data_IF_866585046273
#
_entry.id   IF_866585046273
#
_cell.length_a   1.000
_cell.length_b   1.000
_cell.length_c   1.000
_cell.angle_alpha   90.00
_cell.angle_beta   90.00
_cell.angle_gamma   90.00
#
_symmetry.space_group_name_H-M   'P 1'
#
loop_
_entity.id
_entity.type
_entity.pdbx_description
1 polymer ?
#
# COMPACT_ATOMS: atom_id res chain seq x y z
N UNK A 1 90.48 -4.66 -24.16
CA UNK A 1 89.43 -3.62 -23.80
C UNK A 1 90.32 -2.43 -24.19
N UNK A 2 90.17 -1.14 -25.27
CA UNK A 2 90.49 0.04 -24.98
C UNK A 2 90.22 0.93 -24.56
N UNK A 3 91.47 1.87 -23.83
CA UNK A 3 91.09 3.04 -22.73
C UNK A 3 90.30 3.71 -23.02
N UNK A 4 89.94 3.88 -24.24
CA UNK A 4 88.52 4.71 -24.84
C UNK A 4 87.02 4.31 -24.61
N UNK A 5 87.23 2.94 -24.87
CA UNK A 5 86.05 1.98 -24.34
C UNK A 5 85.98 1.94 -22.73
N UNK A 6 86.59 2.00 -22.05
CA UNK A 6 86.11 1.80 -20.68
C UNK A 6 86.17 3.55 -20.07
N UNK A 7 86.40 4.52 -20.87
CA UNK A 7 85.65 5.99 -20.45
C UNK A 7 84.52 6.18 -20.92
N UNK A 8 84.28 5.34 -22.05
CA UNK A 8 82.55 5.89 -22.19
C UNK A 8 81.67 4.99 -21.36
N UNK A 9 82.45 4.00 -21.01
CA UNK A 9 81.27 2.82 -19.87
C UNK A 9 81.59 3.73 -18.89
N UNK A 10 82.40 4.29 -18.15
CA UNK A 10 82.40 5.64 -17.16
C UNK A 10 81.40 6.61 -16.80
N UNK A 11 81.48 7.15 -18.15
CA UNK A 11 80.76 8.23 -18.54
C UNK A 11 79.17 7.76 -19.03
N UNK A 12 78.94 6.58 -19.30
CA UNK A 12 77.19 6.13 -19.32
C UNK A 12 77.16 5.90 -18.13
N UNK A 13 77.64 4.51 -17.05
CA UNK A 13 77.21 4.30 -15.59
C UNK A 13 77.29 6.04 -15.00
N UNK A 14 78.39 6.86 -15.23
CA UNK A 14 77.72 8.21 -14.36
C UNK A 14 76.32 8.75 -15.14
N UNK A 15 75.87 8.90 -16.12
CA UNK A 15 74.58 9.07 -16.87
C UNK A 15 73.11 8.42 -16.23
N UNK A 16 73.60 7.13 -15.87
CA UNK A 16 72.81 6.36 -15.15
C UNK A 16 72.35 6.38 -14.10
N UNK A 17 73.26 6.57 -13.58
CA UNK A 17 73.63 7.29 -11.89
C UNK A 17 72.75 8.84 -11.62
N UNK A 18 72.76 9.57 -12.24
CA UNK A 18 72.47 10.86 -12.25
C UNK A 18 70.80 10.68 -12.52
N UNK A 19 70.43 9.90 -13.84
CA UNK A 19 69.23 9.15 -14.01
C UNK A 19 68.57 8.64 -12.79
N UNK A 20 69.28 7.70 -12.29
CA UNK A 20 68.33 7.47 -10.72
C UNK A 20 68.05 8.34 -9.78
N UNK A 21 68.95 9.18 -9.65
CA UNK A 21 69.46 10.53 -8.31
C UNK A 21 68.10 11.28 -8.71
N UNK A 22 67.88 11.64 -9.64
CA UNK A 22 66.34 12.71 -10.67
C UNK A 22 65.18 12.15 -10.60
N UNK A 23 65.22 10.44 -10.83
CA UNK A 23 63.90 9.95 -10.56
C UNK A 23 63.46 9.86 -9.30
N UNK A 24 64.83 9.17 -8.28
CA UNK A 24 64.29 9.29 -6.95
C UNK A 24 63.77 10.89 -6.03
N UNK A 25 64.56 11.91 -7.05
CA UNK A 25 64.03 12.97 -6.14
C UNK A 25 62.58 13.87 -6.73
N UNK A 26 62.03 13.37 -8.10
CA UNK A 26 60.95 13.83 -8.37
C UNK A 26 59.75 12.11 -7.98
N UNK A 27 60.22 11.00 -7.11
CA UNK A 27 59.56 10.45 -6.48
C UNK A 27 59.08 11.17 -5.69
N UNK A 28 60.26 11.35 -4.84
CA UNK A 28 60.03 12.74 -3.32
C UNK A 28 59.28 13.54 -3.68
N UNK A 29 59.51 14.62 -4.47
CA UNK A 29 58.62 15.70 -4.94
C UNK A 29 56.97 14.91 -5.15
N UNK A 30 56.81 14.00 -5.53
CA UNK A 30 55.37 13.54 -5.81
C UNK A 30 55.04 12.80 -4.74
N UNK A 31 55.32 12.33 -3.61
CA UNK A 31 55.34 11.82 -2.63
C UNK A 31 54.88 13.38 -1.62
N UNK A 32 55.43 14.43 -1.83
CA UNK A 32 55.33 15.00 -0.60
C UNK A 32 53.85 16.05 -1.17
N UNK A 33 53.90 15.93 -2.34
CA UNK A 33 52.18 16.38 -2.53
C UNK A 33 50.86 15.67 -2.68
N UNK A 34 51.35 14.17 -2.44
CA UNK A 34 50.22 13.19 -1.96
C UNK A 34 50.30 13.41 -0.54
N UNK A 35 51.30 13.53 0.42
CA UNK A 35 51.38 14.08 1.61
C UNK A 35 50.53 15.27 1.83
N UNK A 36 50.73 15.96 0.67
CA UNK A 36 49.71 17.59 1.38
C UNK A 36 48.35 17.68 0.73
N UNK A 37 48.21 16.52 -0.41
CA UNK A 37 46.94 16.12 -1.00
C UNK A 37 46.21 16.07 0.48
N UNK A 38 46.82 14.96 0.48
CA UNK A 38 46.07 13.78 2.06
C UNK A 38 45.85 14.74 3.21
N UNK A 39 46.56 15.82 3.42
CA UNK A 39 46.41 16.02 4.82
C UNK A 39 45.42 17.50 4.48
N UNK A 40 45.31 17.84 3.16
CA UNK A 40 44.50 18.54 2.66
C UNK A 40 42.59 18.38 2.85
N UNK A 41 42.72 17.14 2.51
CA UNK A 41 41.35 16.37 2.48
C UNK A 41 41.41 16.16 4.22
N UNK A 42 41.88 15.60 4.86
CA UNK A 42 41.87 15.09 5.94
C UNK A 42 41.29 16.48 6.65
N UNK A 43 41.82 17.60 6.83
CA UNK A 43 41.72 18.80 7.42
C UNK A 43 40.38 19.04 6.92
N UNK A 44 39.72 19.46 5.32
CA UNK A 44 38.50 19.30 5.23
C UNK A 44 37.66 18.57 5.96
N UNK A 45 37.84 17.11 5.84
CA UNK A 45 36.61 16.60 6.50
C UNK A 45 36.36 16.47 8.12
N UNK A 46 37.42 16.77 8.63
CA UNK A 46 37.98 17.11 10.14
C UNK A 46 37.02 18.67 10.13
N UNK A 47 36.83 19.69 9.47
CA UNK A 47 36.14 20.68 9.08
C UNK A 47 34.58 20.44 9.31
N UNK A 48 34.21 19.68 7.86
CA UNK A 48 33.24 19.52 8.05
C UNK A 48 32.56 18.26 9.25
N UNK A 49 33.32 17.95 9.91
CA UNK A 49 32.75 16.81 10.89
C UNK A 49 32.94 17.49 12.29
N UNK A 50 33.40 18.94 12.68
CA UNK A 50 33.22 19.84 13.75
C UNK A 50 32.13 20.68 12.98
N UNK A 51 31.90 21.00 12.16
CA UNK A 51 30.49 21.32 11.19
C UNK A 51 29.25 21.21 12.11
N UNK A 52 29.00 20.01 10.97
CA UNK A 52 28.24 19.20 11.93
C UNK A 52 28.03 18.93 13.16
N UNK A 53 28.91 18.69 13.98
CA UNK A 53 28.47 18.51 15.61
C UNK A 53 28.07 19.65 15.88
N UNK A 54 28.55 21.04 15.88
CA UNK A 54 28.32 22.04 16.24
C UNK A 54 26.73 22.98 15.60
N UNK A 55 26.37 21.98 14.79
CA UNK A 55 24.75 21.79 14.32
C UNK A 55 24.19 21.40 15.20
N UNK A 56 24.75 20.37 15.21
CA UNK A 56 23.49 19.06 16.28
C UNK A 56 23.92 19.92 17.63
N UNK A 57 24.64 20.13 17.95
CA UNK A 57 24.92 20.75 19.68
C UNK A 57 24.16 21.83 19.93
N UNK A 58 23.73 22.87 18.37
CA UNK A 58 22.83 24.11 18.42
C UNK A 58 21.24 23.52 18.44
N UNK A 59 21.19 22.83 17.71
CA UNK A 59 20.02 21.65 17.37
C UNK A 59 19.13 21.30 18.75
N UNK A 60 20.50 21.10 19.77
CA UNK A 60 19.87 20.42 20.79
C UNK A 60 19.51 21.44 22.10
N UNK A 61 20.72 22.51 22.02
CA UNK A 61 20.30 23.58 22.72
C UNK A 61 19.08 24.13 22.30
N UNK A 62 18.85 24.59 21.05
CA UNK A 62 17.61 25.16 20.71
C UNK A 62 16.30 24.36 21.32
N UNK A 63 16.61 23.30 20.77
CA UNK A 63 15.03 21.89 21.23
C UNK A 63 14.94 22.13 23.02
N UNK A 64 16.21 22.46 23.65
CA UNK A 64 15.83 22.81 25.54
C UNK A 64 15.76 24.01 25.78
N UNK A 65 16.06 24.74 24.64
CA UNK A 65 15.72 26.10 25.32
C UNK A 65 13.63 26.30 25.12
N UNK A 66 13.33 25.38 23.97
CA UNK A 66 11.88 25.45 23.50
C UNK A 66 10.70 24.84 24.66
N UNK A 67 10.09 26.22 25.11
CA UNK A 67 8.89 25.59 25.93
C UNK A 67 8.06 24.27 25.37
N UNK A 68 7.24 23.95 26.38
CA UNK A 68 6.33 22.63 26.19
C UNK A 68 5.24 23.34 25.16
N UNK A 69 5.01 24.55 25.67
CA UNK A 69 3.76 24.83 24.30
C UNK A 69 4.29 25.29 22.66
N UNK A 70 5.45 25.29 22.86
CA UNK A 70 5.89 26.26 21.70
C UNK A 70 6.10 24.58 20.78
N UNK A 71 6.62 23.91 21.44
CA UNK A 71 6.68 22.51 20.63
C UNK A 71 5.08 21.78 20.52
N UNK A 72 4.26 21.83 21.09
CA UNK A 72 2.90 21.72 21.33
C UNK A 72 2.24 22.03 19.79
N UNK A 73 2.67 23.57 19.82
CA UNK A 73 2.13 24.58 18.44
C UNK A 73 2.73 24.27 17.13
N UNK A 74 4.03 23.24 17.42
CA UNK A 74 4.69 22.85 16.04
C UNK A 74 4.22 21.91 15.69
N UNK A 75 3.74 20.77 16.46
CA UNK A 75 2.92 19.31 16.50
C UNK A 75 1.93 19.60 15.83
N UNK A 76 0.55 20.69 15.97
CA UNK A 76 -0.39 21.15 16.12
C UNK A 76 -0.04 21.80 14.59
N UNK A 77 0.54 22.00 14.31
CA UNK A 77 1.22 22.99 13.02
C UNK A 77 1.28 21.51 11.53
N UNK A 78 1.87 21.00 12.50
CA UNK A 78 2.84 19.73 11.28
C UNK A 78 1.32 18.76 11.21
N UNK A 79 0.68 18.46 12.37
CA UNK A 79 -0.73 17.85 12.07
C UNK A 79 -1.63 18.07 11.26
N UNK A 80 -1.97 19.52 11.13
CA UNK A 80 -2.89 20.14 10.28
C UNK A 80 -2.18 20.43 8.87
N UNK A 81 -1.11 20.32 8.65
CA UNK A 81 -0.39 20.27 7.57
C UNK A 81 -0.65 18.97 6.90
N UNK A 82 -0.10 17.97 7.85
CA UNK A 82 -0.46 16.63 7.34
C UNK A 82 -2.04 16.30 6.81
N UNK A 83 -2.97 16.88 7.36
CA UNK A 83 -3.87 16.44 7.44
C UNK A 83 -5.02 17.44 6.02
N UNK A 84 -4.49 18.49 5.65
CA UNK A 84 -4.26 19.57 4.80
C UNK A 84 -3.58 18.37 3.53
N UNK A 85 -2.46 18.03 3.30
CA UNK A 85 -1.78 17.13 2.35
C UNK A 85 -2.81 16.05 2.07
N UNK A 86 -3.08 15.25 3.07
CA UNK A 86 -3.86 13.86 2.67
C UNK A 86 -5.30 14.43 2.56
N UNK A 87 -6.16 15.27 2.67
CA UNK A 87 -6.99 15.77 1.95
C UNK A 87 -6.84 15.96 0.41
N UNK A 88 -5.76 17.16 0.12
CA UNK A 88 -6.00 17.62 -1.13
C UNK A 88 -4.98 15.31 -2.00
N UNK A 89 -4.71 14.66 -1.51
CA UNK A 89 -4.12 13.69 -2.39
C UNK A 89 -4.75 13.13 -3.24
N UNK A 90 -4.04 12.73 -4.14
CA UNK A 90 -5.25 12.12 -5.40
C UNK A 90 -5.30 10.87 -4.98
N UNK A 91 -6.20 10.24 -5.52
CA UNK A 91 -6.60 8.74 -5.02
C UNK A 91 -5.23 7.52 -5.34
N UNK A 92 -4.83 8.15 -6.61
CA UNK A 92 -3.68 7.50 -7.38
C UNK A 92 -2.56 7.18 -6.11
N UNK A 93 -2.32 8.16 -5.82
CA UNK A 93 -1.07 8.74 -4.92
C UNK A 93 -1.72 7.99 -3.43
N UNK A 94 -2.89 7.86 -2.89
CA UNK A 94 -3.04 7.02 -2.14
C UNK A 94 -3.12 5.30 -2.14
N UNK A 95 -3.46 5.20 -3.44
CA UNK A 95 -3.21 3.61 -3.99
C UNK A 95 -1.92 3.39 -4.26
N UNK A 96 -0.79 4.26 -4.79
CA UNK A 96 0.65 3.71 -4.43
C UNK A 96 1.14 3.97 -3.11
N UNK A 97 0.75 4.28 -2.39
CA UNK A 97 1.13 4.65 -0.56
C UNK A 97 0.70 2.95 -0.55
N UNK A 98 -0.67 2.39 -0.97
CA UNK A 98 -0.99 1.31 0.09
C UNK A 98 -0.12 0.21 -0.80
N UNK A 99 -0.31 0.37 -1.94
CA UNK A 99 0.61 -0.79 -2.00
C UNK A 99 2.14 -0.62 -2.34
N UNK A 100 3.23 0.12 -1.70
CA UNK A 100 4.44 0.89 -1.17
C UNK A 100 3.87 -0.51 -0.18
N UNK A 101 2.94 0.12 1.36
CA UNK A 101 3.04 -0.64 2.82
C UNK A 101 2.64 -2.39 2.21
N UNK A 102 1.89 -2.53 1.01
CA UNK A 102 2.01 -4.10 0.73
C UNK A 102 2.90 -4.70 0.39
N UNK A 103 3.58 -4.10 -0.37
CA UNK A 103 5.05 -4.46 -0.93
C UNK A 103 6.27 -4.68 0.22
N UNK A 104 6.27 -3.71 1.17
CA UNK A 104 7.15 -3.92 2.30
C UNK A 104 6.49 -5.12 3.20
N UNK A 105 5.24 -5.28 3.43
CA UNK A 105 5.17 -6.34 4.11
C UNK A 105 5.10 -7.34 3.45
N UNK A 106 5.37 -7.74 2.07
CA UNK A 106 5.81 -9.12 1.82
C UNK A 106 7.05 -9.35 1.16
N UNK A 107 7.96 -8.03 1.77
CA UNK A 107 9.55 -8.30 1.83
C UNK A 107 10.18 -8.57 3.20
N UNK A 108 8.99 -8.49 4.02
CA UNK A 108 9.68 -8.21 5.43
C UNK A 108 9.70 -10.10 5.83
N UNK A 109 10.88 -9.78 6.35
CA UNK A 109 11.41 -11.59 7.00
C UNK A 109 10.41 -12.21 7.77
N UNK A 110 10.60 -13.47 8.33
CA UNK A 110 9.32 -14.03 9.15
C UNK A 110 9.50 -13.69 11.00
N UNK A 111 10.98 -13.60 11.43
CA UNK A 111 11.61 -12.92 12.33
C UNK A 111 10.81 -11.47 12.80
N UNK A 112 10.96 -10.78 11.84
CA UNK A 112 10.72 -8.86 11.87
C UNK A 112 9.22 -9.06 11.92
N UNK A 113 8.08 -10.05 11.19
CA UNK A 113 7.04 -10.26 11.24
C UNK A 113 6.06 -10.58 12.56
N UNK A 114 7.06 -11.72 13.10
CA UNK A 114 6.97 -11.98 14.16
C UNK A 114 6.75 -11.27 15.79
N UNK A 115 8.18 -10.24 15.64
CA UNK A 115 8.33 -9.09 16.75
C UNK A 115 7.29 -8.62 16.85
N UNK A 116 6.70 -7.85 15.12
CA UNK A 116 5.61 -6.76 15.28
C UNK A 116 4.11 -7.46 15.41
N UNK A 117 4.10 -8.48 15.45
CA UNK A 117 2.78 -9.32 15.44
C UNK A 117 2.74 -9.47 17.39
N UNK A 118 3.83 -9.89 17.71
CA UNK A 118 4.03 -9.65 19.37
C UNK A 118 3.71 -8.22 20.15
N UNK A 119 4.62 -7.29 19.47
CA UNK A 119 4.10 -5.51 19.96
C UNK A 119 3.12 -5.54 19.71
N UNK A 120 2.39 -5.75 18.76
CA UNK A 120 0.68 -4.99 18.21
C UNK A 120 -0.20 -6.00 19.58
N UNK A 121 -0.05 -7.19 19.91
CA UNK A 121 -0.44 -7.91 21.04
C UNK A 121 -0.19 -7.28 22.51
N UNK A 122 0.65 -6.83 22.25
CA UNK A 122 1.39 -6.38 23.82
C UNK A 122 0.30 -4.86 23.88
N UNK A 123 0.80 -3.95 22.70
CA UNK A 123 -0.21 -2.82 22.61
C UNK A 123 -1.54 -2.89 22.92
N UNK A 124 -2.04 -4.00 22.04
CA UNK A 124 -3.98 -4.65 21.97
C UNK A 124 -4.19 -4.89 24.23
N UNK A 125 -3.00 -5.22 24.54
CA UNK A 125 -3.09 -6.15 25.74
C UNK A 125 -3.36 -4.75 26.98
N UNK A 126 -2.28 -3.40 26.81
CA UNK A 126 -2.24 -2.57 27.24
C UNK A 126 -3.52 -1.62 27.53
N UNK A 127 -3.88 -1.76 26.24
CA UNK A 127 -5.00 -0.68 25.27
C UNK A 127 -6.38 -1.40 25.99
N UNK A 128 -6.51 -2.32 26.26
CA UNK A 128 -7.63 -3.24 26.65
C UNK A 128 -7.54 -3.15 28.33
N UNK A 129 -6.17 -3.19 28.98
CA UNK A 129 -6.31 -2.99 30.43
C UNK A 129 -6.65 -1.45 30.48
N UNK A 130 -6.67 -0.37 29.87
CA UNK A 130 -6.30 0.87 30.65
C UNK A 130 -8.05 1.54 29.71
N UNK A 131 -8.79 0.44 29.46
CA UNK A 131 -10.15 0.84 28.68
C UNK A 131 -10.96 0.72 30.09
N UNK A 132 -12.03 1.83 30.38
CA UNK A 132 -13.32 2.09 30.68
C UNK A 132 -14.14 0.78 30.54
N UNK A 133 -15.09 0.35 31.98
CA UNK A 133 -16.02 -0.24 31.05
C UNK A 133 -17.13 0.29 30.53
N UNK A 134 -17.38 1.15 30.00
CA UNK A 134 -18.25 1.84 29.08
C UNK A 134 -17.72 1.60 27.76
N UNK A 135 -16.82 1.79 27.76
CA UNK A 135 -16.22 1.24 26.30
C UNK A 135 -15.91 0.08 25.75
N UNK A 136 -15.74 -0.67 26.87
CA UNK A 136 -15.34 -2.69 27.20
C UNK A 136 -16.95 -3.20 26.45
N UNK A 137 -18.06 -2.11 27.12
CA UNK A 137 -19.07 -2.55 26.62
C UNK A 137 -20.17 -2.28 25.30
N UNK A 138 -19.62 -1.12 24.39
CA UNK A 138 -19.40 -0.37 23.94
C UNK A 138 -18.78 -1.41 22.69
N UNK A 139 -17.59 -1.60 22.84
CA UNK A 139 -17.40 -2.81 22.02
C UNK A 139 -17.76 -4.42 21.60
N UNK A 140 -18.11 -4.73 23.04
CA UNK A 140 -19.32 -5.84 23.15
C UNK A 140 -20.43 -5.89 22.00
N UNK A 141 -21.55 -4.31 22.50
CA UNK A 141 -22.84 -4.51 21.51
C UNK A 141 -22.43 -4.41 20.04
N UNK A 142 -20.92 -3.36 19.84
CA UNK A 142 -20.98 -3.45 18.08
C UNK A 142 -20.47 -4.88 17.49
N UNK A 143 -20.19 -5.97 18.85
CA UNK A 143 -19.66 -7.10 18.09
C UNK A 143 -20.77 -8.09 17.70
N UNK A 144 -21.65 -8.20 19.01
CA UNK A 144 -22.92 -8.39 18.90
C UNK A 144 -23.63 -8.46 17.91
N UNK A 145 -24.18 -6.82 17.54
CA UNK A 145 -24.51 -6.20 16.28
C UNK A 145 -24.26 -6.77 15.02
N UNK A 146 -22.84 -6.64 14.69
CA UNK A 146 -22.13 -7.09 13.81
C UNK A 146 -22.51 -8.89 13.18
N UNK A 147 -22.73 -9.75 14.41
CA UNK A 147 -22.88 -11.12 14.80
C UNK A 147 -24.52 -11.47 14.14
N UNK A 148 -25.64 -10.36 14.91
CA UNK A 148 -26.59 -10.54 14.23
C UNK A 148 -26.61 -9.96 13.02
N UNK A 149 -26.35 -8.97 12.57
CA UNK A 149 -26.24 -8.75 10.67
C UNK A 149 -25.70 -9.81 10.06
N UNK A 150 -24.37 -10.10 10.43
CA UNK A 150 -23.60 -11.07 9.85
C UNK A 150 -24.36 -12.79 9.41
N UNK A 151 -25.81 -12.93 10.54
CA UNK A 151 -26.67 -14.01 10.67
C UNK A 151 -27.50 -13.80 10.24
N UNK A 152 -28.22 -12.49 10.07
CA UNK A 152 -29.34 -12.40 9.49
C UNK A 152 -29.30 -12.03 7.35
N UNK A 153 -27.91 -12.16 7.32
CA UNK A 153 -27.49 -11.70 5.90
C UNK A 153 -27.05 -13.04 5.16
N UNK A 154 -26.84 -14.10 5.98
CA UNK A 154 -26.96 -15.48 5.55
C UNK A 154 -28.08 -16.05 6.15
N UNK A 155 -29.57 -16.12 6.75
CA UNK A 155 -30.63 -16.63 7.66
C UNK A 155 -31.54 -16.57 6.31
N UNK A 156 -31.61 -15.33 4.70
CA UNK A 156 -32.25 -15.63 4.21
C UNK A 156 -33.36 -16.22 2.91
N UNK A 157 -33.13 -17.45 2.98
CA UNK A 157 -33.63 -18.48 2.27
C UNK A 157 -34.86 -19.45 3.46
N UNK A 158 -34.08 -19.75 4.63
CA UNK A 158 -35.25 -20.94 4.84
C UNK A 158 -36.24 -20.60 5.78
N UNK A 159 -35.91 -19.20 6.33
CA UNK A 159 -37.08 -17.88 7.10
C UNK A 159 -37.42 -17.13 6.39
N UNK A 160 -38.15 -17.47 5.42
CA UNK A 160 -38.75 -16.05 4.57
C UNK A 160 -40.17 -16.03 4.98
N UNK A 161 -40.23 -15.06 5.87
CA UNK A 161 -41.82 -14.84 6.25
C UNK A 161 -42.29 -14.04 5.89
N UNK A 162 -43.51 -14.45 4.76
CA UNK A 162 -44.45 -13.74 4.08
C UNK A 162 -45.03 -12.40 4.58
N UNK A 163 -45.31 -12.43 5.94
CA UNK A 163 -45.61 -11.27 6.73
C UNK A 163 -44.82 -10.39 6.84
N UNK A 164 -43.95 -10.00 6.40
CA UNK A 164 -42.47 -8.97 6.59
C UNK A 164 -42.67 -8.75 5.69
N UNK A 165 -43.26 -8.70 4.13
CA UNK A 165 -43.74 -7.91 2.61
C UNK A 165 -44.95 -7.52 2.69
N UNK A 166 -45.36 -6.45 2.16
CA UNK A 166 -46.28 -5.26 2.46
C UNK A 166 -46.32 -4.89 0.99
N UNK A 167 -46.67 -4.72 0.39
CA UNK A 167 -47.11 -4.02 -1.00
C UNK A 167 -47.67 -4.22 -2.22
N UNK A 168 -48.38 -3.29 -2.94
CA UNK A 168 -49.09 -3.71 -3.74
C UNK A 168 -48.20 -4.50 -4.99
N UNK A 169 -47.01 -4.98 -5.04
CA UNK A 169 -46.17 -5.89 -5.83
C UNK A 169 -45.77 -6.79 -4.88
N UNK A 170 -46.83 -7.20 -3.94
CA UNK A 170 -46.94 -8.75 -3.02
C UNK A 170 -48.44 -9.92 -3.12
N UNK A 171 -48.19 -10.89 -3.58
CA UNK A 171 -49.58 -11.54 -3.67
C UNK A 171 -49.71 -12.25 -2.14
N UNK A 172 -51.57 -11.51 -2.38
CA UNK A 172 -51.91 -11.48 -0.48
C UNK A 172 -52.39 -13.06 -0.10
N UNK A 173 -52.21 -13.96 -1.64
CA UNK A 173 -52.72 -15.75 -1.09
C UNK A 173 -51.34 -16.40 -0.97
N UNK A 174 -50.23 -16.41 -2.07
CA UNK A 174 -48.76 -16.59 -1.65
C UNK A 174 -47.84 -16.00 -0.95
N UNK A 175 -48.26 -14.59 -0.59
CA UNK A 175 -47.11 -13.67 0.04
C UNK A 175 -45.71 -13.78 -0.44
N UNK A 176 -46.05 -13.99 -2.23
CA UNK A 176 -44.43 -13.95 -2.92
C UNK A 176 -44.70 -12.29 -3.62
N UNK A 177 -43.81 -12.01 -4.24
CA UNK A 177 -43.51 -10.85 -4.78
C UNK A 177 -44.65 -10.70 -6.03
N UNK A 178 -45.37 -10.23 -6.53
CA UNK A 178 -45.86 -10.08 -7.64
C UNK A 178 -45.00 -9.75 -8.71
N UNK A 179 -44.28 -10.82 -9.79
CA UNK A 179 -43.74 -9.93 -10.94
C UNK A 179 -44.49 -9.46 -11.77
N UNK A 180 -43.70 -8.18 -12.43
CA UNK A 180 -44.77 -7.18 -13.21
C UNK A 180 -45.14 -8.05 -14.35
N UNK A 181 -46.01 -7.86 -15.02
CA UNK A 181 -46.53 -8.30 -16.07
C UNK A 181 -45.37 -8.34 -17.44
N UNK A 182 -44.88 -9.81 -17.39
CA UNK A 182 -44.32 -9.80 -18.83
C UNK A 182 -44.81 -9.86 -20.14
N UNK A 183 -44.46 -9.20 -21.01
CA UNK A 183 -44.73 -8.94 -22.51
C UNK A 183 -44.25 -10.10 -22.88
N UNK A 184 -44.72 -11.27 -23.87
CA UNK A 184 -44.54 -11.85 -24.78
C UNK A 184 -43.58 -11.35 -25.98
N UNK A 185 -42.22 -11.31 -26.09
CA UNK A 185 -41.81 -11.13 -27.39
C UNK A 185 -42.10 -11.83 -28.75
N UNK A 186 -42.68 -10.73 -29.42
CA UNK A 186 -43.48 -11.58 -30.64
C UNK A 186 -42.47 -12.45 -31.56
N UNK A 187 -41.24 -12.15 -31.54
CA UNK A 187 -39.97 -12.44 -32.19
C UNK A 187 -39.04 -13.91 -31.97
N UNK A 188 -39.21 -14.03 -30.41
CA UNK A 188 -38.38 -15.62 -30.12
C UNK A 188 -39.29 -15.94 -28.56
N UNK A 189 -40.43 -15.66 -28.61
CA UNK A 189 -41.77 -16.00 -27.22
C UNK A 189 -40.83 -16.04 -26.46
N UNK A 190 -40.02 -14.89 -25.68
CA UNK A 190 -39.23 -14.95 -24.61
C UNK A 190 -39.75 -14.11 -23.82
N UNK A 191 -39.84 -14.21 -22.78
CA UNK A 191 -40.27 -13.05 -21.64
C UNK A 191 -39.94 -11.84 -22.22
N UNK A 192 -40.50 -10.58 -21.71
CA UNK A 192 -40.13 -9.13 -21.89
C UNK A 192 -40.64 -8.21 -20.63
N UNK A 193 -39.46 -7.93 -19.74
CA UNK A 193 -39.96 -6.66 -18.77
C UNK A 193 -40.02 -5.57 -18.91
N UNK A 194 -41.64 -4.94 -18.42
CA UNK A 194 -41.67 -3.68 -18.39
C UNK A 194 -40.34 -2.39 -18.41
N UNK A 195 -40.11 -2.09 -19.06
CA UNK A 195 -38.93 -0.64 -19.27
C UNK A 195 -37.40 -1.30 -19.23
N UNK A 196 -37.72 -2.62 -20.26
CA UNK A 196 -36.65 -3.64 -21.26
C UNK A 196 -36.37 -2.58 -22.22
N UNK A 197 -35.17 -2.37 -23.01
CA UNK A 197 -35.03 -1.43 -24.00
C UNK A 197 -35.90 -2.71 -24.98
N UNK A 198 -36.19 -1.96 -26.75
CA UNK A 198 -36.61 -2.54 -27.54
C UNK A 198 -35.69 -3.62 -27.96
N UNK A 199 -34.24 -3.20 -27.69
CA UNK A 199 -33.29 -4.36 -28.42
C UNK A 199 -33.22 -5.79 -27.35
N UNK A 200 -33.40 -5.33 -25.88
CA UNK A 200 -32.97 -6.77 -24.98
C UNK A 200 -33.16 -7.98 -24.97
N UNK A 201 -34.26 -8.02 -25.30
CA UNK A 201 -34.80 -9.52 -24.98
C UNK A 201 -34.29 -10.12 -26.37
N UNK A 202 -34.46 -9.46 -27.57
CA UNK A 202 -33.62 -10.22 -29.11
C UNK A 202 -33.38 -9.59 -30.03
N UNK A 203 -32.14 -8.81 -29.60
CA UNK A 203 -31.99 -7.62 -30.42
C UNK A 203 -33.10 -7.34 -31.81
N UNK A 204 -33.97 -7.47 -31.56
CA UNK A 204 -34.90 -7.25 -32.92
C UNK A 204 -35.57 -8.51 -33.94
N UNK A 205 -35.27 -9.89 -33.44
CA UNK A 205 -35.05 -11.07 -34.14
C UNK A 205 -34.06 -11.39 -34.22
N UNK A 206 -32.66 -11.09 -34.71
CA UNK A 206 -31.27 -11.15 -35.06
C UNK A 206 -30.91 -12.80 -34.48
N UNK A 207 -31.15 -13.00 -33.11
CA UNK A 207 -30.74 -14.23 -32.84
C UNK A 207 -31.99 -14.94 -32.42
N UNK A 208 -31.69 -16.45 -33.05
CA UNK A 208 -32.86 -17.60 -32.93
C UNK A 208 -32.45 -18.12 -31.75
N UNK A 209 -33.22 -18.05 -30.61
CA UNK A 209 -33.06 -19.65 -29.78
C UNK A 209 -33.70 -20.36 -29.96
N UNK A 210 -32.69 -22.31 -29.43
CA UNK A 210 -33.99 -22.79 -29.32
C UNK A 210 -35.61 -22.91 -28.82
N UNK A 211 -36.16 -24.00 -29.50
CA UNK A 211 -37.91 -24.10 -28.71
C UNK A 211 -37.26 -24.67 -27.20
N UNK A 212 -38.15 -24.09 -26.56
CA UNK A 212 -38.14 -24.17 -25.14
C UNK A 212 -38.36 -25.64 -24.66
N UNK A 213 -37.57 -26.15 -23.95
CA UNK A 213 -38.19 -27.78 -23.48
C UNK A 213 -39.23 -27.64 -22.71
N UNK A 214 -40.05 -28.50 -22.33
CA UNK A 214 -40.97 -28.95 -21.82
C UNK A 214 -40.61 -28.71 -20.26
N UNK A 215 -41.78 -27.49 -19.19
CA UNK A 215 -40.70 -27.85 -17.69
C UNK A 215 -40.86 -29.07 -17.29
N UNK A 216 -39.66 -29.23 -16.45
CA UNK A 216 -39.68 -31.12 -15.60
C UNK A 216 -40.71 -30.97 -14.75
N UNK A 217 -41.35 -32.46 -14.63
CA UNK A 217 -42.42 -32.66 -13.65
C UNK A 217 -42.33 -31.49 -12.41
N UNK A 218 -41.73 -32.05 -11.57
CA UNK A 218 -41.26 -31.10 -10.38
C UNK A 218 -41.63 -29.76 -10.36
N UNK A 219 -41.37 -29.10 -11.28
CA UNK A 219 -40.93 -27.26 -11.50
C UNK A 219 -42.76 -27.44 -11.70
N UNK A 220 -43.48 -27.91 -12.54
CA UNK A 220 -44.68 -28.07 -12.88
C UNK A 220 -45.37 -28.14 -11.39
N UNK A 221 -45.56 -29.28 -10.73
CA UNK A 221 -46.18 -29.21 -9.40
C UNK A 221 -45.88 -27.95 -8.36
N UNK A 222 -44.56 -27.29 -8.87
CA UNK A 222 -44.57 -25.77 -7.55
C UNK A 222 -45.20 -24.58 -8.17
N UNK A 223 -45.16 -24.43 -9.46
CA UNK A 223 -45.76 -23.00 -10.36
C UNK A 223 -46.34 -23.65 -11.68
N UNK A 224 -46.95 -24.30 -11.68
CA UNK A 224 -48.82 -24.92 -12.32
C UNK A 224 -48.39 -24.49 -13.94
N UNK A 225 -47.48 -23.72 -14.52
CA UNK A 225 -47.81 -23.50 -16.04
C UNK A 225 -46.43 -24.22 -16.25
N UNK A 226 -46.87 -24.93 -18.01
CA UNK A 226 -46.25 -26.41 -18.44
C UNK A 226 -45.21 -25.24 -19.54
N UNK A 227 -44.86 -24.26 -19.56
CA UNK A 227 -43.84 -23.66 -20.87
C UNK A 227 -42.89 -22.52 -20.22
N UNK A 228 -41.73 -23.06 -19.97
CA UNK A 228 -40.25 -22.01 -19.44
C UNK A 228 -39.21 -21.99 -20.68
#
# INVERSE_FOLDING_TARGET
MSSCQRERARQRNAERQRLRMAQRRAEEVKADRERSRLSHQAQRLLCTQIAREHEREQQVARRSQQTEAHRAALRERDTEARARRRSQQPGDERNADRERHTNARVKQSDESRDAQREHDRERHEDGRALQTEEVREEKRERVRERRRTARDALANHENFRPSMFTGPDVNEVTRRHRLPLTTVCAHRNAWKWPGESKVGCCLEGKVKLPPLAPAPAKLLQLYGDPEF
#
